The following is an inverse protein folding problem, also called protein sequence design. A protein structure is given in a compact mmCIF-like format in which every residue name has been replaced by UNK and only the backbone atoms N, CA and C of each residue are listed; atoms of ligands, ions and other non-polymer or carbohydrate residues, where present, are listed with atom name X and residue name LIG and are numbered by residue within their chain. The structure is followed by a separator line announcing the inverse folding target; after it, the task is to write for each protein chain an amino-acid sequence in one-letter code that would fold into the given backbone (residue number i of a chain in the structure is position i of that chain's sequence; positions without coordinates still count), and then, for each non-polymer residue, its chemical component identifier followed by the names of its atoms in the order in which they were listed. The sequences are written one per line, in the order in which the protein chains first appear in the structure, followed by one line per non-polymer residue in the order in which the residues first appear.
data_IF_150549466517
#
_entry.id   IF_150549466517
#
_cell.length_a   1.000
_cell.length_b   1.000
_cell.length_c   1.000
_cell.angle_alpha   90.00
_cell.angle_beta   90.00
_cell.angle_gamma   90.00
#
_symmetry.space_group_name_H-M   'P 1'
#
loop_
_entity.id
_entity.type
_entity.pdbx_description
1 polymer ?
#
# COMPACT_ATOMS: atom_id res chain seq x y z
N UNK A 1 -16.88 -13.81 4.33
CA UNK A 1 -18.03 -14.20 4.92
C UNK A 1 -18.80 -14.13 3.34
N UNK A 2 -18.91 -15.91 3.14
CA UNK A 2 -19.32 -15.98 1.24
C UNK A 2 -20.60 -15.16 1.07
N UNK A 3 -20.26 -14.69 0.13
CA UNK A 3 -21.56 -14.04 -0.69
C UNK A 3 -23.22 -14.69 -0.56
N UNK A 4 -22.98 -15.86 -0.55
CA UNK A 4 -24.69 -16.47 -0.77
C UNK A 4 -25.13 -15.90 0.81
N UNK A 5 -24.36 -16.13 1.78
CA UNK A 5 -24.78 -16.11 2.61
C UNK A 5 -25.68 -14.27 2.81
N UNK A 6 -24.83 -13.23 2.52
CA UNK A 6 -25.37 -12.35 2.93
C UNK A 6 -27.22 -12.39 1.79
N UNK A 7 -26.81 -12.63 0.73
CA UNK A 7 -28.23 -12.42 -0.14
C UNK A 7 -29.04 -13.37 1.00
N UNK A 8 -29.10 -14.17 1.37
CA UNK A 8 -29.79 -15.80 2.02
C UNK A 8 -30.08 -14.18 3.39
N UNK A 9 -29.53 -13.41 3.91
CA UNK A 9 -30.05 -12.75 5.22
C UNK A 9 -31.02 -11.75 4.79
N UNK A 10 -30.51 -10.70 3.74
CA UNK A 10 -31.36 -9.81 3.48
C UNK A 10 -32.45 -10.42 3.15
N UNK A 11 -32.61 -11.33 2.14
CA UNK A 11 -34.08 -11.90 1.77
C UNK A 11 -34.55 -12.69 2.96
N UNK A 12 -34.34 -13.00 4.10
CA UNK A 12 -34.94 -13.41 5.33
C UNK A 12 -35.64 -11.98 5.94
N UNK A 13 -34.27 -10.92 6.19
CA UNK A 13 -35.23 -10.01 7.17
C UNK A 13 -35.63 -9.18 6.42
N UNK A 14 -35.33 -8.57 5.19
CA UNK A 14 -36.06 -7.76 4.53
C UNK A 14 -36.03 -6.24 5.15
N UNK A 15 -34.57 -5.82 5.40
CA UNK A 15 -34.30 -4.36 5.87
C UNK A 15 -35.44 -3.41 5.15
N UNK A 16 -35.23 -1.67 5.45
CA UNK A 16 -35.56 -0.89 4.48
C UNK A 16 -34.64 -0.74 3.86
N UNK A 17 -33.62 -0.91 4.54
CA UNK A 17 -31.94 -0.69 3.49
C UNK A 17 -31.22 -1.35 4.08
N UNK A 18 -29.67 -1.09 2.92
CA UNK A 18 -28.69 -2.19 3.65
C UNK A 18 -27.88 -1.30 3.07
N UNK A 19 -26.26 -1.21 3.50
CA UNK A 19 -25.21 -0.97 3.08
C UNK A 19 -23.96 -2.51 3.10
N UNK A 20 -23.35 -2.97 2.48
CA UNK A 20 -22.63 -3.91 1.83
C UNK A 20 -21.15 -2.93 1.61
N UNK A 21 -20.40 -3.33 2.13
CA UNK A 21 -18.67 -3.39 2.12
C UNK A 21 -17.87 -4.03 1.56
N UNK A 22 -17.17 -3.97 0.61
CA UNK A 22 -15.80 -4.94 0.19
C UNK A 22 -14.70 -4.25 -0.48
N UNK A 23 -13.83 -5.19 -0.89
CA UNK A 23 -12.29 -4.37 -1.37
C UNK A 23 -12.63 -4.21 -2.39
N UNK A 24 -11.71 -3.08 -3.53
CA UNK A 24 -12.11 -2.59 -4.38
C UNK A 24 -12.15 -4.11 -5.58
N UNK A 25 -11.13 -4.53 -5.34
CA UNK A 25 -10.88 -5.85 -6.47
C UNK A 25 -11.99 -6.03 -7.05
N UNK A 26 -13.24 -6.16 -5.81
CA UNK A 26 -14.36 -7.04 -6.56
C UNK A 26 -15.01 -6.31 -7.67
N UNK A 27 -14.69 -4.70 -7.67
CA UNK A 27 -15.02 -4.39 -8.99
C UNK A 27 -14.54 -3.94 -10.22
N UNK A 28 -13.09 -4.92 -9.84
CA UNK A 28 -11.61 -4.76 -11.12
C UNK A 28 -12.76 -5.38 -11.97
N UNK A 29 -12.23 -4.73 -13.28
CA UNK A 29 -12.26 -5.53 -14.28
C UNK A 29 -12.47 -7.23 -14.89
N UNK A 30 -11.87 -8.03 -14.16
CA UNK A 30 -11.45 -9.45 -13.75
C UNK A 30 -12.71 -9.94 -13.33
N UNK A 31 -13.33 -9.02 -12.14
CA UNK A 31 -14.34 -9.96 -11.59
C UNK A 31 -15.59 -9.22 -11.51
N UNK A 32 -15.68 -8.54 -12.51
CA UNK A 32 -17.10 -7.26 -12.79
C UNK A 32 -17.95 -8.51 -13.07
N UNK A 33 -18.18 -9.66 -13.75
CA UNK A 33 -19.39 -10.58 -13.51
C UNK A 33 -19.74 -10.81 -12.58
N UNK A 34 -18.65 -11.39 -11.65
CA UNK A 34 -19.24 -11.57 -9.95
C UNK A 34 -19.85 -10.34 -9.36
N UNK A 35 -19.51 -9.23 -9.51
CA UNK A 35 -19.91 -8.20 -9.07
C UNK A 35 -21.49 -8.05 -9.68
N UNK A 36 -21.32 -8.32 -10.97
CA UNK A 36 -22.75 -8.11 -11.45
C UNK A 36 -24.00 -9.08 -11.17
N UNK A 37 -23.41 -10.31 -10.97
CA UNK A 37 -24.23 -11.50 -10.62
C UNK A 37 -24.81 -10.85 -8.75
N UNK A 38 -24.02 -10.83 -8.23
CA UNK A 38 -24.58 -10.09 -7.26
C UNK A 38 -25.58 -8.64 -6.78
N UNK A 39 -25.38 -8.35 -7.61
CA UNK A 39 -26.13 -6.95 -7.70
C UNK A 39 -27.53 -7.68 -8.54
N UNK A 40 -27.56 -8.82 -8.97
CA UNK A 40 -28.94 -9.24 -9.69
C UNK A 40 -29.48 -10.18 -8.70
N UNK A 41 -28.84 -10.58 -8.04
CA UNK A 41 -29.64 -11.72 -6.99
C UNK A 41 -29.85 -10.26 -5.96
N UNK A 42 -29.21 -9.72 -5.52
CA UNK A 42 -29.61 -8.89 -4.27
C UNK A 42 -31.03 -7.90 -5.37
N UNK A 43 -31.17 -7.24 -6.28
CA UNK A 43 -31.92 -6.90 -7.11
C UNK A 43 -33.41 -7.70 -6.78
N UNK A 44 -33.28 -9.09 -7.33
CA UNK A 44 -34.29 -10.23 -7.27
C UNK A 44 -34.71 -10.41 -5.96
N UNK A 45 -34.42 -9.94 -4.88
CA UNK A 45 -34.98 -9.74 -3.24
C UNK A 45 -35.33 -8.75 -3.02
N UNK A 46 -35.79 -7.89 -3.98
CA UNK A 46 -37.13 -6.76 -4.34
C UNK A 46 -36.21 -5.16 -3.62
N UNK A 47 -35.15 -5.16 -3.93
CA UNK A 47 -34.18 -4.17 -4.01
C UNK A 47 -34.00 -3.12 -5.38
N UNK A 48 -33.70 -1.41 -5.28
CA UNK A 48 -33.31 -1.06 -5.75
C UNK A 48 -32.00 -0.90 -5.29
N UNK A 49 -31.13 -1.30 -6.22
CA UNK A 49 -29.97 -1.61 -5.61
C UNK A 49 -28.53 -0.52 -6.49
N UNK A 50 -27.99 -0.29 -6.16
CA UNK A 50 -26.54 1.02 -6.69
C UNK A 50 -25.19 0.58 -5.97
N UNK A 51 -24.17 0.66 -6.34
CA UNK A 51 -22.60 0.70 -6.16
C UNK A 51 -21.70 1.55 -6.41
N UNK A 52 -20.91 1.66 -5.93
CA UNK A 52 -19.68 2.67 -6.01
C UNK A 52 -18.74 2.45 -5.45
N UNK A 53 -17.14 2.35 -6.54
CA UNK A 53 -15.75 2.37 -5.07
C UNK A 53 -15.89 4.00 -4.44
N UNK A 54 -15.75 4.23 -3.62
CA UNK A 54 -15.11 5.33 -2.70
C UNK A 54 -13.65 5.06 -2.04
N UNK A 55 -12.75 5.94 -1.70
CA UNK A 55 -11.61 6.18 -1.86
C UNK A 55 -11.88 6.89 -0.22
N UNK A 56 -10.61 6.90 0.81
CA UNK A 56 -10.87 7.33 2.06
C UNK A 56 -10.61 8.71 2.14
N UNK A 57 -9.64 8.88 1.39
CA UNK A 57 -8.80 10.48 1.16
C UNK A 57 -10.25 11.04 0.67
N UNK A 58 -11.02 10.89 0.19
CA UNK A 58 -12.10 11.79 -0.46
C UNK A 58 -13.37 12.35 0.56
N UNK A 59 -13.03 11.63 1.69
CA UNK A 59 -13.80 11.92 3.14
C UNK A 59 -13.33 12.31 3.72
N UNK A 60 -11.89 12.69 4.14
CA UNK A 60 -10.96 13.56 5.17
C UNK A 60 -9.81 12.83 5.46
N UNK A 61 -9.74 11.71 5.11
CA UNK A 61 -8.38 10.76 5.56
C UNK A 61 -7.30 10.69 4.88
N UNK A 62 -5.92 10.60 5.36
CA UNK A 62 -5.12 10.45 4.21
C UNK A 62 -4.31 9.64 4.04
N UNK A 63 -5.39 8.51 4.10
CA UNK A 63 -5.08 7.17 3.33
C UNK A 63 -5.46 6.64 2.34
N UNK A 64 -4.41 5.68 1.45
CA UNK A 64 -4.88 5.38 0.32
C UNK A 64 -6.16 3.76 0.65
N UNK A 65 -6.88 3.89 0.61
CA UNK A 65 -8.05 3.13 0.91
C UNK A 65 -9.12 2.93 0.16
N UNK A 66 -9.11 2.36 -1.34
CA UNK A 66 -10.72 2.14 -2.19
C UNK A 66 -11.23 0.97 -1.02
N UNK A 67 -13.10 1.49 -1.58
CA UNK A 67 -13.27 0.37 -0.93
C UNK A 67 -15.09 0.31 -1.94
N UNK A 68 -15.65 -1.15 -2.54
CA UNK A 68 -16.44 -0.83 -3.30
C UNK A 68 -17.85 -1.06 -2.20
N UNK A 69 -18.90 0.04 -2.12
CA UNK A 69 -19.72 0.31 -1.49
C UNK A 69 -21.07 -0.61 -2.20
N UNK A 70 -22.11 -1.62 -1.74
CA UNK A 70 -23.60 -1.74 -2.61
C UNK A 70 -24.35 -1.15 -1.41
N UNK A 71 -25.37 -0.06 -2.16
CA UNK A 71 -25.86 0.13 -1.19
C UNK A 71 -27.99 -0.36 -1.93
N UNK A 72 -28.82 -1.21 -0.58
CA UNK A 72 -29.92 -1.51 -1.19
C UNK A 72 -31.02 -0.82 -0.29
N UNK A 73 -31.88 -0.84 -1.11
CA UNK A 73 -32.75 -0.10 -0.56
C UNK A 73 -34.48 -0.95 -1.26
N UNK A 74 -35.28 -0.81 -0.58
CA UNK A 74 -36.81 -2.10 -0.48
C UNK A 74 -37.09 -1.35 -1.37
N UNK A 75 -37.83 -2.06 -2.77
CA UNK A 75 -38.58 -1.01 -3.73
C UNK A 75 -39.97 -0.37 -3.50
N UNK A 76 -40.52 -1.37 -2.04
CA UNK A 76 -41.79 -0.32 -1.46
C UNK A 76 -41.59 0.66 -1.06
N UNK A 77 -40.40 0.98 -0.78
CA UNK A 77 -40.13 2.87 -0.55
C UNK A 77 -40.36 3.68 -1.71
N UNK A 78 -40.89 4.77 -1.86
CA UNK A 78 -41.01 5.42 -2.84
C UNK A 78 -39.86 6.10 -3.65
N UNK A 79 -38.84 6.45 -2.42
CA UNK A 79 -37.88 7.37 -2.57
C UNK A 79 -36.48 6.81 -3.12
N UNK A 80 -36.84 5.05 -3.27
CA UNK A 80 -35.67 4.22 -2.71
C UNK A 80 -34.36 4.55 -4.52
N UNK A 81 -34.95 4.96 -5.89
CA UNK A 81 -34.31 5.17 -6.89
C UNK A 81 -33.67 6.50 -6.76
N UNK A 82 -33.98 7.28 -6.06
CA UNK A 82 -32.90 9.07 -5.12
C UNK A 82 -31.88 8.58 -4.72
N UNK A 83 -31.75 7.66 -4.45
CA UNK A 83 -30.74 7.35 -3.95
C UNK A 83 -29.36 7.73 -4.06
N UNK A 84 -27.97 9.07 -3.77
CA UNK A 84 -27.20 9.16 -4.71
C UNK A 84 -25.88 8.80 -3.59
N UNK A 85 -24.71 7.91 -4.02
CA UNK A 85 -23.43 8.14 -3.38
C UNK A 85 -22.81 9.55 -2.92
N UNK A 86 -22.56 9.69 -1.56
CA UNK A 86 -21.99 10.72 -1.36
C UNK A 86 -21.15 11.48 -2.49
N UNK A 87 -20.75 12.96 -2.27
CA UNK A 87 -19.43 13.82 -2.53
C UNK A 87 -18.35 13.60 -2.15
N UNK A 88 -17.33 13.63 -2.71
CA UNK A 88 -15.98 14.06 -2.02
C UNK A 88 -16.27 15.39 -0.92
N UNK A 89 -15.65 15.45 0.28
CA UNK A 89 -15.89 16.55 0.74
C UNK A 89 -14.78 17.73 0.90
N UNK A 90 -14.28 17.55 -0.60
CA UNK A 90 -13.10 18.56 -0.55
C UNK A 90 -12.23 19.23 0.47
N UNK A 91 -11.64 17.97 1.54
CA UNK A 91 -11.06 17.98 2.33
C UNK A 91 -10.07 16.77 2.72
N UNK A 92 -8.48 17.49 2.50
CA UNK A 92 -7.47 17.17 2.33
C UNK A 92 -6.43 17.12 3.01
N UNK A 93 -6.52 16.38 4.48
CA UNK A 93 -5.26 16.05 5.27
C UNK A 93 -4.28 15.42 5.29
N UNK A 94 -3.33 15.89 5.52
CA UNK A 94 -1.71 15.27 5.39
C UNK A 94 -1.84 13.88 6.55
N UNK A 95 -0.46 13.21 6.52
CA UNK A 95 -0.19 12.07 6.87
C UNK A 95 -0.09 13.12 8.61
N UNK A 96 0.90 14.23 8.63
CA UNK A 96 1.14 14.91 9.98
C UNK A 96 -0.27 15.30 10.64
N UNK A 97 -0.97 15.67 10.08
CA UNK A 97 -1.98 16.50 10.43
C UNK A 97 -2.85 15.25 11.38
N UNK A 98 -2.35 14.10 11.64
CA UNK A 98 -3.33 12.70 12.17
C UNK A 98 -2.44 12.33 13.13
N UNK A 99 -1.21 12.21 12.78
CA UNK A 99 -0.10 11.44 13.78
C UNK A 99 0.17 12.62 14.93
N UNK A 100 0.43 12.71 16.10
CA UNK A 100 0.47 13.70 17.06
C UNK A 100 1.62 14.25 16.89
N UNK A 101 2.84 13.25 17.16
CA UNK A 101 3.81 12.55 17.16
C UNK A 101 4.60 13.80 15.62
N UNK A 102 3.89 14.22 14.52
CA UNK A 102 4.45 14.68 13.86
C UNK A 102 4.32 16.26 13.22
N UNK A 103 3.27 16.86 14.70
CA UNK A 103 2.88 17.97 14.24
C UNK A 103 3.96 19.35 14.66
N UNK A 104 4.84 18.90 15.18
CA UNK A 104 6.21 20.24 15.50
C UNK A 104 7.35 20.03 14.10
N UNK A 105 6.58 18.99 12.84
CA UNK A 105 7.74 18.91 12.40
C UNK A 105 7.72 19.96 11.27
N UNK A 106 8.62 21.07 10.17
CA UNK A 106 8.66 21.57 9.33
C UNK A 106 8.45 20.97 8.08
N UNK A 107 7.18 21.66 7.60
CA UNK A 107 6.99 21.47 5.99
C UNK A 107 7.90 21.58 5.47
N UNK A 108 8.26 21.17 4.67
CA UNK A 108 9.17 21.34 3.27
C UNK A 108 8.39 20.98 1.84
N UNK A 109 8.75 22.20 1.02
CA UNK A 109 8.45 22.20 -0.21
C UNK A 109 9.32 21.31 -0.80
N UNK A 110 8.25 20.33 -2.11
CA UNK A 110 9.02 19.32 -2.69
C UNK A 110 9.25 20.26 -3.65
N UNK A 111 10.36 19.66 -4.42
CA UNK A 111 10.61 20.32 -5.66
C UNK A 111 10.51 19.85 -7.26
N UNK A 112 9.88 20.24 -7.84
CA UNK A 112 9.52 19.07 -9.24
C UNK A 112 10.93 18.88 -10.15
N UNK A 113 10.90 17.72 -10.55
CA UNK A 113 11.85 16.98 -11.54
C UNK A 113 11.55 16.52 -12.67
N UNK A 114 12.11 16.95 -13.57
CA UNK A 114 12.04 16.00 -14.92
C UNK A 114 12.01 14.60 -14.96
N UNK A 115 11.38 14.16 -16.05
CA UNK A 115 11.06 12.67 -16.15
C UNK A 115 12.44 11.92 -16.27
N UNK A 116 13.43 12.54 -16.82
CA UNK A 116 14.52 11.85 -17.33
C UNK A 116 15.91 11.82 -15.64
N UNK A 117 15.51 13.01 -15.26
CA UNK A 117 16.15 12.80 -13.82
C UNK A 117 15.43 11.60 -12.79
N UNK A 118 13.87 11.74 -12.66
CA UNK A 118 13.55 10.58 -12.36
C UNK A 118 13.64 8.95 -12.58
N UNK A 119 13.29 9.19 -13.94
CA UNK A 119 12.88 7.59 -14.26
C UNK A 119 13.90 7.43 -16.01
N UNK A 120 14.64 8.18 -16.10
CA UNK A 120 15.65 7.95 -17.46
C UNK A 120 15.08 7.89 -18.50
N UNK A 121 13.88 8.64 -18.44
CA UNK A 121 12.95 8.99 -19.82
C UNK A 121 11.97 7.85 -20.14
N UNK A 122 11.90 7.09 -18.94
CA UNK A 122 10.68 5.59 -18.90
C UNK A 122 9.91 5.94 -18.02
N UNK A 123 8.89 6.37 -17.82
CA UNK A 123 7.61 6.39 -16.96
C UNK A 123 7.20 5.11 -16.55
N UNK A 124 7.11 4.77 -15.28
CA UNK A 124 6.42 3.53 -14.88
C UNK A 124 5.13 3.75 -15.28
N UNK A 125 4.17 2.95 -15.74
CA UNK A 125 3.00 2.65 -15.93
C UNK A 125 2.14 2.07 -14.63
N UNK A 126 1.98 1.83 -13.71
CA UNK A 126 1.78 1.38 -12.29
C UNK A 126 2.15 2.37 -11.48
N UNK A 127 1.41 3.48 -11.56
CA UNK A 127 1.39 4.70 -9.89
C UNK A 127 -0.07 4.95 -9.86
N UNK A 128 0.08 5.03 -7.68
CA UNK A 128 -1.22 5.76 -7.38
C UNK A 128 -1.29 7.31 -7.85
N UNK A 129 -2.58 7.55 -7.47
CA UNK A 129 -2.56 9.01 -8.03
C UNK A 129 -2.13 9.99 -7.38
N UNK A 130 -0.97 9.32 -6.18
CA UNK A 130 -0.57 10.68 -4.97
C UNK A 130 1.04 10.32 -5.58
N UNK A 131 1.60 9.55 -6.60
CA UNK A 131 2.69 9.40 -6.78
C UNK A 131 3.09 9.93 -8.33
N UNK A 132 3.11 11.49 -7.95
CA UNK A 132 3.80 12.25 -9.56
C UNK A 132 5.17 11.85 -9.99
N UNK A 133 4.54 12.06 -11.39
CA UNK A 133 6.00 11.85 -12.35
C UNK A 133 6.94 12.68 -12.19
N UNK A 134 6.24 14.24 -11.47
CA UNK A 134 7.33 15.27 -11.35
C UNK A 134 7.96 15.47 -10.18
N UNK A 135 7.94 14.46 -8.99
CA UNK A 135 8.32 14.33 -7.48
C UNK A 135 8.94 13.28 -6.78
N UNK A 136 9.73 13.29 -5.97
CA UNK A 136 10.49 12.86 -5.25
C UNK A 136 9.09 11.47 -4.27
N UNK A 137 8.76 10.25 -4.11
CA UNK A 137 7.96 9.66 -3.19
C UNK A 137 8.08 10.08 -1.47
N UNK A 138 6.95 10.12 -1.30
CA UNK A 138 7.28 10.55 0.65
C UNK A 138 7.55 9.52 0.96
N UNK A 139 7.97 8.06 0.61
CA UNK A 139 8.12 7.16 1.38
C UNK A 139 9.59 6.04 0.82
N UNK A 140 10.06 5.46 1.63
CA UNK A 140 11.51 4.50 1.00
C UNK A 140 10.55 3.15 1.63
N UNK A 141 11.02 2.40 0.67
CA UNK A 141 10.66 0.89 0.50
C UNK A 141 12.00 0.42 1.17
N UNK A 142 11.64 -0.76 1.60
CA UNK A 142 13.08 -1.43 2.13
C UNK A 142 12.93 -3.11 1.18
N UNK A 143 13.69 -3.21 0.18
CA UNK A 143 13.05 -4.23 -0.60
C UNK A 143 14.28 -4.84 -1.56
N UNK A 144 14.78 -6.02 -1.77
CA UNK A 144 16.09 -6.56 -2.73
C UNK A 144 14.95 -6.47 -3.81
N UNK A 145 13.82 -6.79 -4.35
CA UNK A 145 12.91 -7.63 -5.01
C UNK A 145 12.07 -6.39 -5.87
N UNK A 146 12.37 -5.00 -5.26
CA UNK A 146 11.86 -3.84 -6.32
C UNK A 146 12.91 -3.13 -6.74
N UNK A 147 12.91 -2.22 -7.80
CA UNK A 147 13.31 -1.18 -7.63
C UNK A 147 12.97 0.23 -7.99
N UNK A 148 13.45 1.23 -7.75
CA UNK A 148 12.89 2.70 -7.51
C UNK A 148 13.98 3.79 -6.77
N UNK A 149 13.70 4.88 -7.23
CA UNK A 149 14.15 6.25 -6.75
C UNK A 149 14.37 6.08 -5.22
N UNK A 150 13.19 5.94 -4.49
CA UNK A 150 13.13 5.69 -2.87
C UNK A 150 13.02 4.34 -2.21
N UNK A 151 13.72 3.30 -3.35
CA UNK A 151 13.63 1.99 -2.96
C UNK A 151 15.35 1.37 -2.13
N UNK A 152 15.51 1.15 -0.85
CA UNK A 152 16.62 1.16 0.29
C UNK A 152 16.68 -0.65 0.11
N UNK A 153 18.05 -1.04 -0.67
CA UNK A 153 18.03 -2.54 -0.47
C UNK A 153 19.58 -2.93 0.19
N UNK A 154 19.40 -3.93 0.61
CA UNK A 154 20.45 -4.70 1.90
C UNK A 154 21.80 -4.04 1.06
N UNK A 155 22.00 -3.74 0.15
CA UNK A 155 23.35 -3.53 -0.65
C UNK A 155 23.62 -1.89 0.05
N UNK A 156 22.38 -1.28 0.10
CA UNK A 156 22.64 0.36 0.30
C UNK A 156 23.02 0.11 1.81
N UNK A 157 22.88 -0.70 2.68
CA UNK A 157 22.67 -0.71 4.31
C UNK A 157 23.83 -0.78 4.40
N UNK A 158 24.44 -2.22 3.96
CA UNK A 158 25.77 -2.95 3.91
C UNK A 158 26.59 -2.33 3.10
N UNK A 159 27.96 -2.29 3.98
CA UNK A 159 28.90 -2.07 3.11
C UNK A 159 29.58 -2.62 2.18
N UNK A 160 29.29 -2.42 0.81
CA UNK A 160 29.51 -2.55 -0.69
C UNK A 160 30.17 -1.78 -1.63
N UNK A 161 30.94 -2.75 -2.63
CA UNK A 161 31.35 -1.78 -3.47
C UNK A 161 30.38 -1.68 -4.77
N UNK A 162 30.98 -0.84 -5.84
CA UNK A 162 30.42 -0.55 -7.14
C UNK A 162 30.05 -1.85 -7.75
N UNK A 163 30.84 -2.56 -8.00
CA UNK A 163 30.65 -4.00 -8.64
C UNK A 163 29.31 -5.29 -7.90
N UNK A 164 29.62 -5.03 -6.40
CA UNK A 164 28.67 -5.49 -5.77
C UNK A 164 27.00 -5.28 -5.99
N UNK A 165 27.23 -3.72 -5.89
CA UNK A 165 25.86 -3.23 -6.18
C UNK A 165 25.22 -3.94 -8.15
N UNK A 166 25.97 -3.82 -8.96
CA UNK A 166 26.13 -4.20 -10.18
C UNK A 166 25.53 -5.38 -10.40
N UNK A 167 26.27 -6.59 -9.50
CA UNK A 167 25.78 -8.21 -9.82
C UNK A 167 24.64 -8.18 -8.73
N UNK A 168 24.14 -7.33 -7.66
CA UNK A 168 22.64 -7.34 -7.21
C UNK A 168 21.49 -6.91 -8.02
N UNK A 169 21.72 -6.11 -8.92
CA UNK A 169 21.57 -5.44 -9.72
C UNK A 169 20.93 -6.13 -10.83
N UNK A 170 21.62 -6.97 -11.26
CA UNK A 170 21.60 -7.99 -12.31
C UNK A 170 20.85 -9.26 -11.80
N UNK A 171 20.88 -9.51 -10.70
CA UNK A 171 20.02 -10.83 -9.96
C UNK A 171 19.00 -10.34 -10.40
N UNK A 172 18.26 -8.68 -9.88
CA UNK A 172 17.01 -7.90 -9.44
C UNK A 172 16.24 -8.11 -11.02
N UNK A 173 17.14 -7.52 -12.00
CA UNK A 173 16.89 -7.68 -13.08
C UNK A 173 16.54 -8.80 -13.59
N UNK A 174 17.00 -9.57 -13.91
CA UNK A 174 17.12 -11.00 -14.79
C UNK A 174 16.04 -12.10 -13.80
N UNK A 175 16.41 -12.28 -12.49
CA UNK A 175 15.32 -13.21 -12.20
C UNK A 175 13.73 -13.03 -12.30
N UNK A 176 13.21 -11.98 -13.35
CA UNK A 176 12.03 -11.92 -13.85
C UNK A 176 12.05 -12.07 -15.62
N UNK A 177 12.95 -12.54 -15.66
CA UNK A 177 13.38 -13.53 -17.31
C UNK A 177 12.68 -14.91 -17.19
N UNK A 178 11.90 -15.12 -18.35
CA UNK A 178 11.67 -16.90 -18.43
C UNK A 178 12.68 -17.35 -18.88
N UNK A 179 13.67 -16.55 -19.51
CA UNK A 179 14.97 -17.58 -19.86
C UNK A 179 15.44 -18.49 -18.73
N UNK A 180 15.44 -18.02 -17.26
CA UNK A 180 16.05 -18.59 -16.73
C UNK A 180 14.80 -19.27 -15.50
N UNK A 181 13.94 -19.47 -16.07
CA UNK A 181 12.51 -20.34 -15.46
C UNK A 181 11.63 -19.64 -15.68
N UNK A 182 10.16 -20.44 -14.86
CA UNK A 182 9.29 -20.07 -15.30
C UNK A 182 8.32 -18.98 -14.19
N UNK A 183 9.03 -19.26 -13.14
CA UNK A 183 8.57 -17.90 -11.86
C UNK A 183 8.85 -16.81 -12.29
N UNK A 184 7.83 -15.65 -11.49
CA UNK A 184 8.42 -14.50 -11.60
C UNK A 184 8.98 -13.62 -10.55
N UNK A 185 10.30 -14.54 -10.37
CA UNK A 185 11.56 -14.63 -9.58
C UNK A 185 12.20 -15.70 -9.15
N UNK A 186 12.91 -15.92 -10.74
CA UNK A 186 14.05 -17.47 -10.39
C UNK A 186 15.31 -16.85 -9.91
N UNK A 187 16.04 -17.50 -8.96
CA UNK A 187 17.32 -17.66 -8.58
C UNK A 187 18.09 -17.77 -9.77
N UNK A 188 19.60 -17.23 -9.76
CA UNK A 188 20.44 -17.68 -10.91
C UNK A 188 21.38 -18.28 -10.62
N UNK A 189 22.23 -19.32 -11.22
CA UNK A 189 23.06 -19.90 -11.21
C UNK A 189 24.55 -18.97 -11.22
N UNK A 190 25.51 -20.06 -11.05
CA UNK A 190 27.07 -19.02 -11.47
C UNK A 190 26.72 -18.68 -12.84
N UNK A 191 26.89 -19.50 -13.86
CA UNK A 191 26.57 -20.24 -15.36
C UNK A 191 25.78 -18.95 -15.49
N UNK A 192 24.56 -18.83 -15.05
CA UNK A 192 23.65 -17.70 -15.95
C UNK A 192 24.22 -16.21 -15.41
N UNK A 193 24.99 -15.95 -14.27
CA UNK A 193 25.89 -14.93 -14.31
C UNK A 193 26.87 -14.78 -15.20
N UNK A 194 27.67 -15.78 -15.42
CA UNK A 194 28.44 -15.74 -16.14
C UNK A 194 28.19 -15.50 -17.89
N UNK A 195 26.98 -16.03 -18.28
CA UNK A 195 26.39 -15.26 -19.35
C UNK A 195 26.00 -13.99 -19.29
N UNK A 196 25.78 -13.32 -18.40
CA UNK A 196 25.34 -12.02 -18.61
C UNK A 196 26.04 -10.94 -18.19
N UNK A 197 27.44 -10.94 -17.08
CA UNK A 197 28.35 -10.23 -16.79
C UNK A 197 29.64 -11.64 -16.86
N UNK A 198 30.13 -11.46 -17.95
CA UNK A 198 31.41 -12.19 -18.45
C UNK A 198 32.95 -12.44 -17.90
N UNK A 199 32.69 -11.53 -17.07
CA UNK A 199 34.25 -10.93 -16.07
C UNK A 199 33.80 -11.80 -14.61
N UNK A 200 32.73 -12.39 -14.57
CA UNK A 200 32.72 -12.42 -13.27
C UNK A 200 33.31 -13.60 -12.13
N UNK A 201 33.61 -13.67 -11.53
CA UNK A 201 33.98 -14.68 -10.66
C UNK A 201 33.58 -15.35 -9.38
N UNK A 202 33.15 -16.80 -9.22
CA UNK A 202 33.00 -16.84 -8.25
C UNK A 202 33.09 -16.28 -6.86
N UNK A 203 34.11 -16.37 -6.47
CA UNK A 203 34.38 -15.64 -5.10
C UNK A 203 33.48 -13.91 -5.19
N UNK A 204 33.42 -13.04 -6.30
CA UNK A 204 32.53 -11.91 -5.80
C UNK A 204 31.15 -12.53 -5.47
N UNK A 205 30.43 -13.65 -5.80
CA UNK A 205 29.02 -14.21 -5.44
C UNK A 205 29.41 -14.67 -4.21
N UNK A 206 30.59 -15.16 -3.85
CA UNK A 206 30.78 -15.83 -2.49
C UNK A 206 30.81 -15.09 -1.25
N UNK A 207 31.61 -13.58 -1.48
CA UNK A 207 31.64 -12.52 -0.71
C UNK A 207 30.00 -11.70 -0.40
N UNK A 208 29.40 -11.63 -1.83
CA UNK A 208 27.82 -11.59 -1.18
C UNK A 208 26.88 -12.51 -0.26
N UNK A 209 27.40 -13.31 -0.64
CA UNK A 209 26.61 -14.86 0.66
C UNK A 209 27.30 -14.99 1.80
N UNK A 210 28.27 -13.89 1.96
CA UNK A 210 28.88 -13.98 3.38
C UNK A 210 28.58 -12.43 4.03
N UNK A 211 28.21 -11.73 3.00
CA UNK A 211 27.38 -10.41 3.51
C UNK A 211 26.03 -10.20 3.65
N UNK A 212 25.36 -11.79 3.93
CA UNK A 212 23.89 -12.33 3.74
C UNK A 212 22.72 -11.29 3.29
N UNK A 213 23.66 -10.57 1.82
CA UNK A 213 22.66 -10.38 0.70
C UNK A 213 21.92 -11.29 -0.26
N UNK A 214 22.97 -12.52 -0.28
CA UNK A 214 22.50 -13.62 -0.97
C UNK A 214 22.43 -14.81 -0.40
N UNK A 215 21.61 -15.48 -0.54
CA UNK A 215 21.63 -17.30 0.00
C UNK A 215 21.61 -18.09 -1.51
N UNK A 216 21.65 -19.52 -1.21
CA UNK A 216 21.94 -20.72 -1.98
C UNK A 216 20.09 -21.18 -1.58
N UNK A 217 20.11 -21.36 -2.58
CA UNK A 217 18.87 -22.29 -2.96
C UNK A 217 19.49 -23.93 -2.75
N UNK A 218 18.37 -25.00 -2.38
CA UNK A 218 18.55 -26.09 -2.69
C UNK A 218 19.01 -26.82 -3.94
N UNK A 219 19.11 -25.86 -4.97
CA UNK A 219 19.60 -25.96 -6.44
C UNK A 219 21.10 -25.30 -6.89
N UNK A 220 21.63 -25.04 -5.77
CA UNK A 220 22.87 -24.32 -5.74
C UNK A 220 23.19 -22.99 -6.50
N UNK A 221 21.21 -22.07 -6.68
CA UNK A 221 21.51 -20.78 -7.38
C UNK A 221 21.20 -19.85 -6.44
N UNK A 222 22.03 -18.95 -6.44
CA UNK A 222 21.62 -17.73 -5.60
C UNK A 222 20.12 -17.38 -5.60
N UNK A 223 20.24 -16.59 -4.91
CA UNK A 223 19.11 -15.68 -4.72
C UNK A 223 19.17 -14.70 -3.23
N UNK A 224 18.34 -13.51 -3.59
CA UNK A 224 18.26 -12.78 -2.26
C UNK A 224 17.79 -13.48 -1.33
N UNK A 225 18.83 -13.03 0.26
CA UNK A 225 18.08 -12.96 1.70
C UNK A 225 16.85 -12.56 1.76
N UNK A 226 16.51 -11.16 1.52
CA UNK A 226 15.36 -10.70 1.99
C UNK A 226 14.32 -10.99 0.40
N UNK A 227 14.12 -12.30 0.23
CA UNK A 227 13.28 -12.87 -1.29
C UNK A 227 11.66 -12.80 -0.94
N UNK A 228 11.39 -12.62 0.26
CA UNK A 228 10.16 -12.27 0.51
C UNK A 228 9.45 -11.02 0.33
N UNK A 229 8.19 -11.56 -0.53
CA UNK A 229 7.56 -9.70 -0.59
C UNK A 229 7.05 -9.04 1.02
N UNK A 230 7.52 -8.17 0.95
CA UNK A 230 6.38 -7.06 2.35
C UNK A 230 7.26 -7.71 3.52
N UNK A 231 8.25 -8.50 3.57
CA UNK A 231 8.24 -8.79 5.11
C UNK A 231 9.27 -7.65 5.28
N UNK A 232 10.20 -6.70 4.40
CA UNK A 232 11.24 -5.70 4.74
C UNK A 232 12.89 -5.96 4.53
N UNK A 233 13.36 -5.42 5.08
CA UNK A 233 15.01 -5.18 5.46
C UNK A 233 14.97 -4.84 6.90
N UNK A 234 15.90 -5.41 7.98
CA UNK A 234 16.15 -5.38 9.23
C UNK A 234 14.63 -5.17 10.12
N UNK A 235 13.71 -5.54 9.47
CA UNK A 235 12.33 -5.29 10.15
C UNK A 235 11.72 -4.34 9.84
N UNK A 236 12.02 -3.88 8.71
CA UNK A 236 11.03 -2.48 8.67
C UNK A 236 11.30 -2.87 6.96
N UNK A 237 9.36 -2.52 6.35
CA UNK A 237 9.05 -2.41 5.07
C UNK A 237 9.20 -1.45 4.95
N UNK A 238 8.59 0.02 4.95
CA UNK A 238 8.69 0.88 4.45
C UNK A 238 8.92 2.16 5.71
N UNK A 239 9.43 3.22 5.41
CA UNK A 239 9.47 4.06 6.29
C UNK A 239 8.74 5.56 5.56
N UNK A 240 7.12 5.76 5.93
CA UNK A 240 6.87 7.21 5.51
C UNK A 240 7.66 8.54 5.78
N UNK A 241 7.24 9.60 5.28
CA UNK A 241 8.29 10.85 5.72
C UNK A 241 6.81 11.65 6.32
N UNK A 242 7.10 12.31 6.86
CA UNK A 242 5.94 13.35 7.75
C UNK A 242 5.24 14.33 6.34
N UNK A 243 5.89 14.75 5.52
CA UNK A 243 5.37 15.84 4.32
C UNK A 243 4.51 14.67 4.19
N UNK A 244 4.09 13.35 3.72
CA UNK A 244 3.87 11.98 3.16
C UNK A 244 2.36 13.10 2.97
N UNK A 245 1.18 13.33 1.76
CA UNK A 245 -0.48 13.76 1.58
C UNK A 245 -0.76 12.23 1.88
N UNK A 246 -0.36 11.29 1.89
CA UNK A 246 -1.27 9.75 2.00
C UNK A 246 -0.35 8.68 2.45
N UNK A 247 -1.07 8.31 3.56
CA UNK A 247 -0.73 6.87 4.43
C UNK A 247 -1.12 5.86 3.60
N UNK A 248 -0.32 4.44 3.47
CA UNK A 248 -0.85 3.53 2.47
C UNK A 248 -1.46 2.76 2.99
N UNK A 249 -2.42 1.86 2.41
CA UNK A 249 -3.43 0.86 3.10
C UNK A 249 -2.84 0.01 3.98
N UNK A 250 -3.78 0.35 5.08
CA UNK A 250 -3.51 -0.70 6.05
C UNK A 250 -3.59 -1.91 6.06
N UNK A 251 -3.31 -3.04 6.29
CA UNK A 251 -3.33 -3.93 6.15
C UNK A 251 -3.77 -5.36 7.38
N UNK A 252 -4.41 -6.07 7.27
CA UNK A 252 -4.75 -6.66 8.69
C UNK A 252 -3.78 -7.94 9.32
N UNK A 253 -2.75 -8.28 8.26
CA UNK A 253 -1.45 -9.07 8.08
C UNK A 253 -0.53 -8.23 8.87
N UNK A 254 -0.22 -6.91 8.66
CA UNK A 254 0.33 -5.86 9.32
C UNK A 254 1.83 -5.54 8.26
N UNK A 255 1.44 -4.19 7.43
CA UNK A 255 3.32 -3.85 7.23
C UNK A 255 4.17 -3.46 8.02
N UNK A 256 5.11 -3.82 8.13
CA UNK A 256 6.51 -3.19 8.94
C UNK A 256 6.53 -1.51 9.08
N UNK A 257 5.58 -0.94 8.74
CA UNK A 257 5.72 0.47 8.49
C UNK A 257 5.92 1.35 9.39
N UNK A 258 6.59 2.16 9.07
CA UNK A 258 7.44 3.09 10.01
C UNK A 258 6.74 4.75 9.69
N UNK A 259 6.99 5.88 10.78
CA UNK A 259 7.08 7.42 10.29
C UNK A 259 8.48 7.66 10.68
N UNK A 260 9.24 8.55 10.13
CA UNK A 260 10.28 9.30 10.09
C UNK A 260 9.74 10.14 10.69
N UNK A 261 10.24 10.97 11.87
CA UNK A 261 10.86 12.05 12.47
C UNK A 261 10.80 13.21 12.36
N UNK A 262 12.19 13.06 11.20
CA UNK A 262 12.65 14.70 10.33
C UNK A 262 12.16 14.69 9.78
N UNK A 263 11.86 15.79 8.71
CA UNK A 263 11.76 16.05 7.20
C UNK A 263 13.28 15.75 6.44
N UNK A 264 13.27 15.51 5.31
CA UNK A 264 14.48 15.55 3.93
C UNK A 264 14.00 16.31 2.80
N UNK A 265 14.85 16.82 2.32
CA UNK A 265 14.39 17.61 1.41
C UNK A 265 16.01 17.09 0.20
N UNK A 266 16.11 17.12 -0.98
CA UNK A 266 17.03 16.65 -2.46
C UNK A 266 16.32 17.17 -3.28
N UNK A 267 17.24 17.45 -4.36
CA UNK A 267 16.65 17.64 -5.71
C UNK A 267 16.89 16.56 -6.57
N UNK A 268 17.73 15.35 -6.56
CA UNK A 268 18.35 14.61 -6.42
C UNK A 268 18.17 13.11 -6.33
N UNK A 269 17.50 12.07 -6.74
CA UNK A 269 16.88 10.46 -6.18
C UNK A 269 18.47 10.24 -5.64
N UNK A 270 19.51 10.53 -6.01
CA UNK A 270 20.61 9.52 -5.55
C UNK A 270 20.94 10.37 -3.84
N UNK A 271 20.49 11.66 -4.44
CA UNK A 271 21.32 13.00 -2.92
C UNK A 271 20.01 11.91 -2.23
N UNK A 272 18.89 12.22 -2.30
CA UNK A 272 17.53 11.84 -1.50
C UNK A 272 17.77 10.42 -1.09
N UNK A 273 18.17 9.74 -1.65
CA UNK A 273 18.57 8.52 -0.82
C UNK A 273 19.99 8.50 0.38
N UNK A 274 20.74 8.97 0.14
CA UNK A 274 22.21 9.23 0.83
C UNK A 274 21.26 10.32 2.48
N UNK A 275 20.77 10.92 2.25
CA UNK A 275 20.11 11.68 2.78
C UNK A 275 19.31 11.20 3.67
N UNK A 276 18.63 10.28 3.24
CA UNK A 276 17.42 9.57 3.75
C UNK A 276 18.37 8.74 4.81
N UNK A 277 19.55 7.95 4.84
CA UNK A 277 20.59 6.86 5.05
C UNK A 277 21.19 7.75 6.31
N UNK A 278 21.29 8.86 5.88
CA UNK A 278 22.41 9.45 7.23
C UNK A 278 21.58 10.03 8.06
N UNK A 279 20.49 10.76 7.48
CA UNK A 279 19.36 11.61 8.54
C UNK A 279 18.17 10.79 9.62
N UNK A 280 18.13 9.95 8.66
CA UNK A 280 16.70 9.23 9.12
C UNK A 280 17.15 7.81 9.76
N UNK A 281 17.90 6.79 9.00
CA UNK A 281 17.79 5.75 8.97
C UNK A 281 18.76 5.15 9.72
N UNK A 282 19.93 5.48 9.76
CA UNK A 282 21.10 5.31 10.71
C UNK A 282 20.88 5.72 12.33
N UNK A 283 20.51 7.19 12.31
CA UNK A 283 20.43 7.63 13.64
C UNK A 283 19.17 7.27 14.24
N UNK A 284 18.22 6.03 13.79
CA UNK A 284 16.74 5.93 13.71
C UNK A 284 15.63 6.69 14.30
N UNK A 285 15.78 7.69 13.48
CA UNK A 285 14.54 8.77 13.56
C UNK A 285 13.44 8.83 12.67
N UNK A 286 12.50 7.66 13.40
CA UNK A 286 11.74 7.09 12.81
C UNK A 286 11.28 6.28 13.94
N UNK A 287 9.30 6.09 14.02
CA UNK A 287 9.05 5.37 14.65
C UNK A 287 8.07 4.17 14.56
N UNK A 288 7.55 3.12 14.37
CA UNK A 288 6.31 2.30 14.25
C UNK A 288 5.43 2.33 14.11
N UNK A 289 4.35 2.10 13.04
CA UNK A 289 2.65 2.89 13.23
C UNK A 289 2.41 1.72 14.10
N UNK A 290 1.13 2.25 15.08
CA UNK A 290 0.83 1.90 16.35
C UNK A 290 -0.56 1.57 15.92
N UNK A 291 -1.36 0.81 16.88
CA UNK A 291 -2.70 0.54 17.10
C UNK A 291 -3.54 1.90 17.20
N UNK A 292 -2.80 2.97 17.82
CA UNK A 292 -3.17 4.37 17.77
C UNK A 292 -3.56 4.93 16.65
N UNK A 293 -2.20 5.06 15.87
CA UNK A 293 -2.14 5.88 14.60
C UNK A 293 -2.75 5.10 13.65
N UNK A 294 -2.76 3.75 13.31
CA UNK A 294 -4.38 3.28 13.02
C UNK A 294 -5.56 2.94 13.26
N UNK A 295 -6.24 3.28 14.26
CA UNK A 295 -7.29 3.85 14.53
C UNK A 295 -7.64 5.72 14.08
N UNK A 296 -6.51 6.25 14.31
CA UNK A 296 -7.06 7.28 13.71
C UNK A 296 -7.18 7.38 12.07
N UNK A 297 -5.93 6.92 11.67
CA UNK A 297 -6.18 6.69 9.95
C UNK A 297 -6.96 5.82 9.33
N UNK A 298 -8.08 5.12 10.46
CA UNK A 298 -9.00 4.98 9.92
C UNK A 298 -10.63 5.88 10.45
N UNK A 299 -10.63 6.74 10.90
CA UNK A 299 -11.39 7.73 11.31
C UNK A 299 -12.22 7.63 12.40
N UNK A 300 -11.44 6.65 13.32
CA UNK A 300 -12.44 5.94 14.59
C UNK A 300 -12.42 7.24 15.48
N UNK A 301 -13.47 7.84 16.39
CA UNK A 301 -13.15 8.79 17.38
C UNK A 301 -12.22 8.64 18.17
N UNK A 302 -11.64 9.65 19.10
CA UNK A 302 -10.57 9.21 20.02
C UNK A 302 -10.58 8.83 21.05
N UNK A 303 -11.80 8.40 21.39
CA UNK A 303 -12.76 7.36 22.95
C UNK A 303 -12.72 6.22 22.28
N UNK A 304 -12.83 6.33 20.77
CA UNK A 304 -12.59 4.17 20.47
C UNK A 304 -12.14 3.57 21.59
N UNK A 305 -12.59 2.41 21.87
CA UNK A 305 -12.01 1.52 22.70
C UNK A 305 -11.62 0.18 21.74
N UNK A 306 -10.71 0.02 21.96
CA UNK A 306 -9.71 -1.25 20.75
C UNK A 306 -9.05 -1.83 21.74
N UNK A 307 -8.72 -3.37 21.19
CA UNK A 307 -8.03 -4.11 22.12
C UNK A 307 -6.40 -4.05 22.24
N UNK A 308 -5.82 -3.97 24.15
CA UNK A 308 -4.76 -3.40 24.61
C UNK A 308 -3.45 -3.86 23.99
N UNK A 309 -3.45 -5.33 23.42
CA UNK A 309 -2.36 -5.72 22.33
C UNK A 309 -2.29 -5.31 21.01
N UNK A 310 -1.64 -4.02 20.98
CA UNK A 310 -0.88 -3.36 19.72
C UNK A 310 -1.90 -4.51 18.44
N UNK A 311 -0.91 -5.36 18.25
CA UNK A 311 -0.43 -6.17 17.03
C UNK A 311 -2.40 -6.71 16.75
N UNK A 312 -3.15 -7.21 17.63
CA UNK A 312 -4.40 -7.57 17.64
C UNK A 312 -5.34 -5.97 17.12
N UNK A 313 -5.20 -5.32 17.82
CA UNK A 313 -5.80 -3.94 17.71
C UNK A 313 -5.26 -3.04 16.29
N UNK A 314 -4.40 -3.47 15.57
CA UNK A 314 -3.87 -3.43 14.26
C UNK A 314 -4.26 -4.25 13.72
N UNK A 315 -4.94 -5.54 13.28
CA UNK A 315 -5.35 -6.50 12.68
C UNK A 315 -6.80 -6.37 12.73
N UNK A 316 -7.12 -5.91 13.66
CA UNK A 316 -8.75 -5.46 13.49
C UNK A 316 -8.95 -3.69 12.67
N UNK A 317 -8.00 -3.00 12.88
CA UNK A 317 -8.21 -1.92 11.83
C UNK A 317 -7.87 -1.57 10.17
N UNK A 318 -6.65 -2.79 10.24
CA UNK A 318 -6.30 -3.10 9.09
C UNK A 318 -7.39 -3.85 8.04
N UNK A 319 -8.63 -4.54 8.55
CA UNK A 319 -9.99 -5.02 8.07
C UNK A 319 -10.77 -4.15 8.24
N UNK A 320 -10.64 -3.12 9.18
CA UNK A 320 -11.90 -1.84 9.28
C UNK A 320 -12.01 -0.80 8.14
N UNK A 321 -13.45 -0.75 7.60
CA UNK A 321 -14.01 0.13 7.01
C UNK A 321 -13.74 1.76 7.60
N UNK A 322 -13.11 2.53 6.61
CA UNK A 322 -12.98 3.91 6.97
C UNK A 322 -14.16 4.57 7.28
N UNK A 323 -14.38 5.07 8.99
CA UNK A 323 -14.90 5.53 9.38
C UNK A 323 -15.92 6.62 8.77
N UNK A 324 -15.55 6.97 8.03
CA UNK A 324 -16.15 8.88 7.58
C UNK A 324 -16.37 8.04 6.56
N UNK A 325 -16.30 7.39 5.45
CA UNK A 325 -16.64 7.10 4.22
C UNK A 325 -18.27 5.96 4.66
N UNK A 326 -18.06 5.31 5.39
CA UNK A 326 -19.57 4.39 5.85
C UNK A 326 -20.54 5.68 6.31
N UNK A 327 -20.04 6.38 7.58
CA UNK A 327 -21.35 7.61 7.83
C UNK A 327 -21.30 8.52 7.19
N UNK A 328 -20.95 9.15 5.81
CA UNK A 328 -21.71 9.66 4.94
C UNK A 328 -22.50 8.58 3.67
N UNK A 329 -22.22 7.25 3.61
CA UNK A 329 -22.52 6.36 2.54
C UNK A 329 -23.71 6.32 3.51
N UNK A 330 -24.08 6.36 5.00
CA UNK A 330 -24.93 6.19 5.89
C UNK A 330 -26.15 7.19 6.05
N UNK A 331 -25.63 8.54 5.60
CA UNK A 331 -26.13 9.42 5.74
C UNK A 331 -27.15 9.84 5.07
N UNK A 332 -26.67 9.44 3.35
CA UNK A 332 -27.20 9.38 2.64
C UNK A 332 -28.46 8.31 2.11
N UNK A 333 -28.19 7.29 2.70
CA UNK A 333 -29.36 6.52 2.77
C UNK A 333 -30.76 6.36 3.90
N UNK A 334 -30.28 7.11 4.94
CA UNK A 334 -31.15 8.04 5.47
C UNK A 334 -31.87 8.52 5.41
N UNK A 335 -31.66 9.68 4.74
CA UNK A 335 -32.10 10.64 3.94
C UNK A 335 -32.93 10.42 3.00
N UNK A 336 -32.68 8.84 2.35
CA UNK A 336 -33.67 8.51 1.40
C UNK A 336 -34.78 7.73 2.12
N UNK A 337 -34.38 6.77 3.41
CA UNK A 337 -35.50 6.46 4.41
C UNK A 337 -36.33 7.52 5.18
N UNK A 338 -36.15 8.60 5.20
CA UNK A 338 -36.93 9.61 5.77
C UNK A 338 -36.65 9.14 7.81
N UNK A 339 -35.96 8.38 8.05
CA UNK A 339 -34.76 8.51 9.45
C UNK A 339 -33.98 9.14 9.84
#
# INVERSE_FOLDING_TARGET
MRLPCVIRLVNKNQPKGFIFENVSGLASPKNRDNLELILNELANTGYCVKWKVLHAYDFGLPQNRDRVFIVGIRRDIERCQEYKFPKPLNIHPKVLDILDELKNINFVEKVKLDANTLFKGVIPPSRTRFQKDDELNDFFIFSDLRNGHTTIHSWDIINTSDREKMICLTLLKYRRSKKYGDKDGNPLSFEDFREIITDIEINELNKLLEKGIFRLTSDHKYEFVNSKNMTGINNIYRIILPTAEIFPTLTATGSKDHIATVSIHASHPQEYKNLFLEKIYQPQKYIPITAKHACKLQGFPLNFEYHKKDEVAKKQFGNAVPVPVVEYVAKELLRVLDI
#
